data_IF_443088958025
#
_entry.id   IF_443088958025
#
_cell.length_a   1.000
_cell.length_b   1.000
_cell.length_c   1.000
_cell.angle_alpha   90.00
_cell.angle_beta   90.00
_cell.angle_gamma   90.00
#
_symmetry.space_group_name_H-M   'P 1'
#
loop_
_entity.id
_entity.type
_entity.pdbx_description
1 polymer ?
#
# COMPACT_ATOMS: atom_id res chain seq x y z
N UNK A 1 33.25 1.36 4.96
CA UNK A 1 32.33 -0.32 6.15
C UNK A 1 31.55 0.71 7.13
N UNK A 2 32.52 1.72 7.73
CA UNK A 2 31.95 2.47 9.42
C UNK A 2 30.54 3.35 8.88
N UNK A 3 30.40 4.19 7.88
CA UNK A 3 29.50 4.88 7.28
C UNK A 3 27.94 3.97 7.34
N UNK A 4 28.24 3.10 6.74
CA UNK A 4 27.11 1.92 6.22
C UNK A 4 26.63 1.19 7.28
N UNK A 5 27.47 1.19 8.50
CA UNK A 5 26.75 0.89 9.83
C UNK A 5 25.67 1.43 10.45
N UNK A 6 26.24 3.00 10.50
CA UNK A 6 25.66 4.04 10.46
C UNK A 6 24.04 3.91 10.20
N UNK A 7 23.87 4.05 8.72
CA UNK A 7 22.29 3.82 8.16
C UNK A 7 21.79 2.72 8.47
N UNK A 8 22.63 1.63 8.47
CA UNK A 8 21.13 0.47 8.20
C UNK A 8 20.07 0.48 9.55
N UNK A 9 20.19 1.08 10.34
CA UNK A 9 19.28 1.40 11.64
C UNK A 9 18.00 2.12 11.36
N UNK A 10 18.43 3.15 10.31
CA UNK A 10 17.36 4.16 9.67
C UNK A 10 16.87 3.76 8.90
N UNK A 11 17.36 2.67 7.72
CA UNK A 11 17.03 2.67 6.50
C UNK A 11 15.75 0.98 6.78
N UNK A 12 15.99 0.58 7.93
CA UNK A 12 14.60 -0.35 8.84
C UNK A 12 13.47 0.10 9.19
N UNK A 13 14.07 1.72 9.90
CA UNK A 13 13.51 2.36 10.67
C UNK A 13 12.24 3.09 9.22
N UNK A 14 12.92 3.47 8.23
CA UNK A 14 12.31 3.89 7.35
C UNK A 14 11.67 2.62 6.44
N UNK A 15 12.05 1.62 5.97
CA UNK A 15 11.46 0.57 5.52
C UNK A 15 10.17 0.28 6.27
N UNK A 16 9.85 0.24 7.61
CA UNK A 16 8.84 -0.55 8.17
C UNK A 16 7.64 1.02 8.18
N UNK A 17 7.91 2.49 8.39
CA UNK A 17 7.57 3.16 8.06
C UNK A 17 6.66 3.42 6.51
N UNK A 18 7.24 3.58 5.25
CA UNK A 18 6.96 3.56 4.63
C UNK A 18 5.95 2.35 4.01
N UNK A 19 6.06 1.23 4.31
CA UNK A 19 4.99 0.04 4.74
C UNK A 19 3.70 -0.12 5.17
N UNK A 20 4.38 0.44 6.47
CA UNK A 20 2.76 1.08 7.72
C UNK A 20 1.86 2.20 7.34
N UNK A 21 2.64 3.27 6.66
CA UNK A 21 1.77 4.56 6.60
C UNK A 21 1.08 4.24 5.19
N UNK A 22 2.03 3.60 4.16
CA UNK A 22 1.13 3.55 2.76
C UNK A 22 -0.27 2.10 3.25
N UNK A 23 0.25 0.93 3.80
CA UNK A 23 -0.73 0.38 4.56
C UNK A 23 -2.01 1.17 5.11
N UNK A 24 -1.97 1.55 5.87
CA UNK A 24 -3.24 2.54 6.47
C UNK A 24 -3.76 3.11 5.10
N UNK A 25 -3.09 4.10 4.49
CA UNK A 25 -3.87 4.68 3.44
C UNK A 25 -4.41 4.10 2.21
N UNK A 26 -3.87 3.35 1.72
CA UNK A 26 -4.74 1.92 0.94
C UNK A 26 -5.88 1.71 1.85
N UNK A 27 -5.97 1.03 2.99
CA UNK A 27 -6.84 0.71 3.69
C UNK A 27 -8.37 1.36 4.24
N UNK A 28 -8.00 2.60 4.49
CA UNK A 28 -8.64 3.79 4.04
C UNK A 28 -9.17 3.67 3.25
N UNK A 29 -9.00 4.21 1.99
CA UNK A 29 -9.23 4.33 0.49
C UNK A 29 -10.14 3.11 0.16
N UNK A 30 -9.82 1.53 0.36
CA UNK A 30 -10.58 0.37 0.60
C UNK A 30 -11.89 0.74 0.86
N UNK A 31 -11.79 1.05 2.46
CA UNK A 31 -13.18 1.25 3.35
C UNK A 31 -14.25 1.91 2.73
N UNK A 32 -13.67 3.21 1.96
CA UNK A 32 -14.75 4.19 1.53
C UNK A 32 -15.06 3.56 0.20
N UNK A 33 -14.20 3.07 -0.79
CA UNK A 33 -14.92 2.69 -2.08
C UNK A 33 -15.09 1.45 -2.09
N UNK A 34 -14.92 0.61 -1.09
CA UNK A 34 -15.55 -1.13 -0.99
C UNK A 34 -16.71 -0.79 -0.15
N UNK A 35 -16.96 0.02 0.70
CA UNK A 35 -18.42 0.40 1.48
C UNK A 35 -19.75 1.06 0.38
N UNK A 36 -19.76 2.26 -1.08
CA UNK A 36 -19.97 2.21 -1.73
C UNK A 36 -20.02 1.04 -2.55
N UNK A 37 -19.10 0.60 -3.05
CA UNK A 37 -19.40 -0.42 -4.13
C UNK A 37 -20.40 -1.67 -3.39
N UNK A 38 -20.55 -1.93 -2.33
CA UNK A 38 -21.56 -3.14 -1.61
C UNK A 38 -23.25 -2.62 -1.92
N UNK A 39 -23.22 -1.04 -1.40
CA UNK A 39 -24.28 -0.54 -1.56
C UNK A 39 -24.52 -0.47 -3.74
N UNK A 40 -23.62 -0.55 -4.44
CA UNK A 40 -23.85 -0.41 -6.36
C UNK A 40 -24.05 -1.44 -6.26
N UNK A 41 -23.59 -2.41 -6.01
CA UNK A 41 -23.71 -3.83 -6.53
C UNK A 41 -25.30 -4.72 -5.28
N UNK A 42 -25.57 -3.66 -4.29
CA UNK A 42 -26.79 -4.83 -4.14
C UNK A 42 -27.94 -3.73 -4.72
N UNK A 43 -27.89 -2.78 -5.23
CA UNK A 43 -28.76 -2.29 -6.11
C UNK A 43 -28.61 -2.90 -7.57
N UNK A 44 -27.41 -2.36 -8.35
CA UNK A 44 -27.31 -3.14 -9.15
C UNK A 44 -26.11 -4.20 -9.48
N UNK A 45 -26.28 -5.54 -9.50
CA UNK A 45 -25.68 -6.65 -9.70
C UNK A 45 -24.52 -7.02 -10.63
N UNK A 46 -24.91 -6.13 -11.78
CA UNK A 46 -24.50 -6.29 -13.32
C UNK A 46 -23.04 -5.42 -13.05
N UNK A 47 -22.96 -4.24 -12.21
CA UNK A 47 -22.06 -3.50 -12.03
C UNK A 47 -20.73 -4.03 -11.47
N UNK A 48 -20.54 -5.02 -11.18
CA UNK A 48 -19.89 -5.76 -10.04
C UNK A 48 -18.24 -5.71 -10.43
N UNK A 49 -18.32 -6.00 -11.88
CA UNK A 49 -16.78 -6.37 -12.79
C UNK A 49 -16.23 -4.74 -12.44
N UNK A 50 -16.93 -3.99 -12.94
CA UNK A 50 -16.29 -2.02 -13.15
C UNK A 50 -16.36 -2.22 -11.77
N UNK A 51 -16.68 -1.99 -10.42
CA UNK A 51 -16.76 -1.57 -9.49
C UNK A 51 -15.19 -2.14 -8.61
N UNK A 52 -15.22 -3.49 -8.59
CA UNK A 52 -14.20 -4.03 -7.74
C UNK A 52 -12.75 -4.00 -8.40
N UNK A 53 -12.84 -3.41 -9.60
CA UNK A 53 -11.70 -2.45 -10.13
C UNK A 53 -11.36 -1.05 -9.80
N UNK A 54 -11.86 -0.42 -9.50
CA UNK A 54 -12.05 0.87 -8.64
C UNK A 54 -11.12 0.61 -7.22
N UNK A 55 -12.17 -0.26 -6.72
CA UNK A 55 -11.60 -0.94 -5.21
C UNK A 55 -9.96 -1.18 -5.34
N UNK A 56 -9.79 -2.11 -6.34
CA UNK A 56 -8.72 -2.97 -6.72
C UNK A 56 -7.60 -1.48 -6.61
N UNK A 57 -7.92 -0.52 -7.51
CA UNK A 57 -6.79 0.75 -7.64
C UNK A 57 -6.65 1.55 -6.20
N UNK A 58 -7.64 1.47 -5.57
CA UNK A 58 -7.07 2.22 -3.76
C UNK A 58 -6.21 1.27 -3.26
N UNK A 59 -6.15 0.20 -3.59
CA UNK A 59 -4.73 -0.89 -3.08
C UNK A 59 -3.67 -0.46 -3.26
N UNK A 60 -3.57 0.13 -4.92
CA UNK A 60 -2.04 0.50 -5.32
C UNK A 60 -1.40 1.28 -4.12
N UNK A 61 -1.99 1.68 -3.55
CA UNK A 61 -0.79 2.98 -2.73
C UNK A 61 0.09 2.10 -1.94
N UNK A 62 -0.77 0.59 -1.30
CA UNK A 62 0.01 0.20 -0.20
C UNK A 62 1.33 -0.67 -1.17
N UNK A 63 1.02 -1.36 -2.24
CA UNK A 63 1.88 -1.74 -3.24
C UNK A 63 3.32 -0.89 -3.86
N UNK A 64 2.91 0.64 -3.55
CA UNK A 64 3.81 1.09 -3.65
C UNK A 64 4.75 1.62 -2.52
N UNK A 65 4.52 1.60 -1.41
CA UNK A 65 5.10 1.65 -0.51
C UNK A 65 5.92 0.04 0.00
N UNK A 66 5.20 -0.31 -0.32
CA UNK A 66 5.68 -1.74 -0.34
C UNK A 66 6.97 -1.94 -0.85
N UNK A 67 6.85 -1.51 -2.30
CA UNK A 67 8.20 -1.20 -3.26
C UNK A 67 9.29 -0.29 -3.03
N UNK A 68 8.53 0.55 -2.20
CA UNK A 68 9.61 1.41 -1.60
C UNK A 68 10.54 1.17 -1.10
N UNK A 69 9.66 0.38 0.25
CA UNK A 69 10.61 -0.38 1.17
C UNK A 69 11.47 -1.64 0.89
N UNK A 70 11.10 -2.39 -0.32
CA UNK A 70 12.08 -2.95 -0.84
C UNK A 70 13.34 -2.23 -1.57
N UNK A 71 12.95 -1.51 -2.00
CA UNK A 71 13.97 -0.43 -2.73
C UNK A 71 15.23 -0.04 -1.30
N UNK A 72 14.65 0.56 -0.57
CA UNK A 72 15.33 0.89 0.83
C UNK A 72 16.10 -0.33 1.18
N UNK A 73 15.42 -2.05 1.71
CA UNK A 73 16.51 -2.78 1.79
C UNK A 73 17.00 -3.33 0.97
N UNK A 74 16.63 -3.48 -0.33
CA UNK A 74 17.61 -3.92 -1.53
C UNK A 74 19.15 -3.23 -1.41
N UNK A 75 18.76 -1.44 -1.33
CA UNK A 75 19.85 -0.53 -1.48
C UNK A 75 20.91 -0.97 -0.30
N UNK A 76 20.71 -1.38 1.12
CA UNK A 76 21.50 -1.07 2.24
C UNK A 76 22.25 -3.00 2.63
N UNK A 77 20.74 -3.80 2.22
CA UNK A 77 21.47 -5.17 2.12
C UNK A 77 22.27 -5.54 1.05
N UNK A 78 22.42 -4.90 -0.07
CA UNK A 78 23.36 -5.39 -1.10
C UNK A 78 24.89 -4.51 -1.45
#
# INVERSE_FOLDING_TARGET
MEVRRMVEPIAYVSAAAAVAISAIAGAIGIAVAGSAAAGAIAEKPEVFGKVIIIVAFAEAVAVYGLLVALIILLGVGG
#
